data_IF_243909767395
#
_entry.id   IF_243909767395
#
_cell.length_a   1.000
_cell.length_b   1.000
_cell.length_c   1.000
_cell.angle_alpha   90.00
_cell.angle_beta   90.00
_cell.angle_gamma   90.00
#
_symmetry.space_group_name_H-M   'P 1'
#
loop_
_entity.id
_entity.type
_entity.pdbx_description
1 polymer ?
#
# COMPACT_ATOMS: atom_id res chain seq x y z
N UNK A 1 -36.16 10.30 4.20
CA UNK A 1 -35.79 8.67 3.72
C UNK A 1 -35.32 8.11 4.76
N UNK A 2 -35.32 7.00 5.44
CA UNK A 2 -34.67 6.30 6.65
C UNK A 2 -34.21 4.82 5.60
N UNK A 3 -33.50 4.72 5.30
CA UNK A 3 -32.72 3.70 4.14
C UNK A 3 -32.60 2.33 5.15
N UNK A 4 -33.41 1.31 5.34
CA UNK A 4 -33.36 -0.19 6.18
C UNK A 4 -32.43 -0.65 5.86
N UNK A 5 -30.92 -0.32 4.85
CA UNK A 5 -30.02 -1.35 4.62
C UNK A 5 -28.77 -1.13 6.57
N UNK A 6 -28.78 -2.09 6.95
CA UNK A 6 -28.20 -2.97 7.89
C UNK A 6 -27.28 -3.14 7.68
N UNK A 7 -26.44 -2.95 6.78
CA UNK A 7 -25.35 -3.10 6.08
C UNK A 7 -24.64 -2.40 5.31
N UNK A 8 -23.64 -2.05 7.12
CA UNK A 8 -22.72 -1.27 6.98
C UNK A 8 -21.36 -1.86 6.02
N UNK A 9 -20.19 -1.09 5.16
CA UNK A 9 -19.40 -1.16 4.41
C UNK A 9 -17.98 -1.50 5.52
N UNK A 10 -17.58 -2.82 4.47
CA UNK A 10 -16.52 -3.49 5.64
C UNK A 10 -15.15 -2.73 5.71
N UNK A 11 -14.71 -1.79 6.65
CA UNK A 11 -13.56 -0.80 6.78
C UNK A 11 -12.56 -1.46 6.34
N UNK A 12 -12.06 -2.78 6.34
CA UNK A 12 -11.53 -3.97 5.68
C UNK A 12 -10.99 -3.50 4.26
N UNK A 13 -12.15 -4.09 3.88
CA UNK A 13 -12.55 -3.80 2.20
C UNK A 13 -12.23 -2.60 1.70
N UNK A 14 -12.13 -1.28 2.51
CA UNK A 14 -12.10 -0.31 1.65
C UNK A 14 -10.41 -0.26 1.53
N UNK A 15 -9.95 -0.69 2.84
CA UNK A 15 -8.58 -0.50 2.89
C UNK A 15 -7.99 -1.08 2.04
N UNK A 16 -7.95 -2.51 2.06
CA UNK A 16 -7.84 -3.34 0.21
C UNK A 16 -7.85 -2.80 -0.75
N UNK A 17 -8.80 -2.45 -1.00
CA UNK A 17 -9.03 -2.13 -2.31
C UNK A 17 -8.28 -0.28 -2.54
N UNK A 18 -8.16 0.50 -1.47
CA UNK A 18 -7.75 1.95 -1.44
C UNK A 18 -6.36 1.08 -1.61
N UNK A 19 -5.81 0.53 -1.48
CA UNK A 19 -4.25 0.29 -1.29
C UNK A 19 -3.56 0.99 -2.23
N UNK A 20 -2.34 2.04 -1.98
CA UNK A 20 -1.93 3.14 -3.06
C UNK A 20 -2.44 3.91 -3.61
N UNK A 21 -3.82 4.67 -3.00
CA UNK A 21 -4.47 5.64 -3.33
C UNK A 21 -4.34 6.40 -2.22
N UNK A 22 -3.68 7.73 -2.68
CA UNK A 22 -3.72 8.79 -1.74
C UNK A 22 -5.12 9.29 -1.35
N UNK A 23 -5.38 9.52 0.39
CA UNK A 23 -6.10 9.91 0.62
C UNK A 23 -7.16 11.25 0.35
N UNK A 24 -6.36 12.31 -0.13
CA UNK A 24 -7.08 13.48 -0.58
C UNK A 24 -7.72 12.85 -2.26
N UNK A 25 -6.78 12.00 -2.87
CA UNK A 25 -7.43 11.20 -4.15
C UNK A 25 -9.05 10.47 -3.97
N UNK A 26 -8.65 9.68 -3.01
CA UNK A 26 -10.08 8.73 -2.53
C UNK A 26 -11.13 9.69 -2.18
N UNK A 27 -10.74 10.82 -1.62
CA UNK A 27 -12.13 11.45 -1.15
C UNK A 27 -12.04 12.65 -1.98
N UNK A 28 -11.51 13.13 -3.27
CA UNK A 28 -12.10 13.24 -4.00
C UNK A 28 -12.90 12.67 -4.97
N UNK A 29 -12.25 11.11 -5.84
CA UNK A 29 -13.15 9.82 -6.14
C UNK A 29 -14.13 9.79 -5.37
N UNK A 30 -14.80 9.66 -4.60
CA UNK A 30 -15.79 9.37 -3.33
C UNK A 30 -16.77 10.74 -3.38
N UNK A 31 -16.21 11.81 -3.89
CA UNK A 31 -16.75 12.86 -3.26
C UNK A 31 -17.23 13.53 -1.98
N UNK A 32 -16.48 12.80 -0.92
CA UNK A 32 -16.24 13.42 0.49
C UNK A 32 -15.39 14.16 1.40
N UNK A 33 -15.06 14.26 2.05
CA UNK A 33 -14.01 15.09 2.71
C UNK A 33 -13.19 14.06 3.44
N UNK A 34 -12.09 14.42 2.99
CA UNK A 34 -10.67 13.73 3.82
C UNK A 34 -10.71 12.74 5.05
N UNK A 35 -11.64 13.89 6.13
CA UNK A 35 -11.77 13.35 7.58
C UNK A 35 -12.59 12.35 7.45
N UNK A 36 -13.96 12.51 7.14
CA UNK A 36 -15.14 11.49 6.70
C UNK A 36 -14.27 10.24 6.36
N UNK A 37 -13.41 9.88 5.09
CA UNK A 37 -12.54 8.79 4.72
C UNK A 37 -11.88 8.08 5.47
N UNK A 38 -10.86 8.95 6.33
CA UNK A 38 -9.79 8.71 7.01
C UNK A 38 -11.00 8.22 8.58
N UNK A 39 -11.92 8.64 8.55
CA UNK A 39 -12.92 7.74 10.14
C UNK A 39 -13.55 6.67 9.22
N UNK A 40 -13.66 6.26 8.37
CA UNK A 40 -13.82 4.85 7.51
C UNK A 40 -13.55 3.92 7.50
N UNK A 41 -11.74 4.55 6.68
CA UNK A 41 -10.93 3.17 7.32
C UNK A 41 -10.32 2.96 8.05
N UNK A 42 -10.46 3.87 9.25
CA UNK A 42 -10.10 3.88 10.64
C UNK A 42 -11.08 3.02 11.31
N UNK A 43 -12.19 2.49 11.17
CA UNK A 43 -13.43 2.14 12.02
C UNK A 43 -14.03 3.05 12.59
N UNK A 44 -13.55 4.17 12.78
CA UNK A 44 -14.39 5.12 13.68
C UNK A 44 -15.87 5.50 13.44
N UNK A 45 -16.45 5.45 12.17
CA UNK A 45 -17.65 5.86 11.92
C UNK A 45 -17.69 4.55 11.04
N UNK A 46 -19.53 4.37 11.17
CA UNK A 46 -20.15 3.47 10.30
C UNK A 46 -20.11 3.61 8.66
N UNK A 47 -19.43 3.46 7.71
CA UNK A 47 -19.35 3.49 6.24
C UNK A 47 -20.91 2.90 5.92
N UNK A 48 -21.19 3.82 4.84
CA UNK A 48 -22.12 3.45 3.88
C UNK A 48 -21.88 1.64 2.96
N UNK A 49 -22.77 0.90 2.88
CA UNK A 49 -21.87 -0.54 2.23
C UNK A 49 -21.67 -0.58 0.69
N UNK A 50 -22.47 0.98 0.11
CA UNK A 50 -21.71 0.99 -1.21
C UNK A 50 -20.29 1.42 -1.64
N UNK A 51 -19.88 2.17 -0.47
CA UNK A 51 -18.10 2.82 -0.46
C UNK A 51 -17.21 1.89 -0.96
N UNK A 52 -17.15 0.56 -0.45
CA UNK A 52 -16.14 -0.53 -0.81
C UNK A 52 -16.61 -0.87 -1.97
N UNK A 53 -17.67 -1.48 -2.28
CA UNK A 53 -18.00 -2.17 -3.41
C UNK A 53 -18.04 -1.18 -4.85
N UNK A 54 -18.22 0.39 -4.60
CA UNK A 54 -17.83 1.19 -5.52
C UNK A 54 -16.27 1.14 -6.13
N UNK A 55 -15.43 0.84 -5.20
CA UNK A 55 -13.88 1.50 -5.21
C UNK A 55 -13.44 0.00 -6.11
N UNK A 56 -14.02 -1.34 -5.24
CA UNK A 56 -14.23 -2.66 -6.30
C UNK A 56 -14.57 -2.49 -7.70
N UNK A 57 -15.75 -2.16 -8.23
CA UNK A 57 -16.28 -1.77 -9.15
C UNK A 57 -15.14 -1.48 -10.30
N UNK A 58 -14.87 -0.05 -9.92
CA UNK A 58 -13.72 0.59 -9.97
C UNK A 58 -12.47 0.03 -10.38
N UNK A 59 -11.52 -0.81 -9.80
CA UNK A 59 -10.84 -1.69 -10.08
C UNK A 59 -11.10 -2.60 -10.89
N UNK A 60 -12.02 -3.14 -10.63
CA UNK A 60 -12.29 -4.34 -11.82
C UNK A 60 -12.67 -4.10 -13.26
N UNK A 61 -13.04 -2.86 -13.36
CA UNK A 61 -13.43 -2.21 -14.89
C UNK A 61 -11.68 -2.10 -15.06
N UNK A 62 -11.14 -1.35 -14.21
CA UNK A 62 -9.81 -0.88 -15.19
C UNK A 62 -9.11 -1.77 -15.06
N UNK A 63 -9.12 -3.21 -14.11
CA UNK A 63 -8.24 -3.99 -14.20
C UNK A 63 -8.79 -4.96 -16.34
N UNK A 64 -10.32 -4.88 -15.99
CA UNK A 64 -10.28 -5.53 -17.31
C UNK A 64 -10.32 -4.43 -18.56
N UNK A 65 -10.02 -3.44 -18.94
CA UNK A 65 -9.56 -2.32 -19.67
C UNK A 65 -8.18 -2.46 -19.64
N UNK A 66 -7.32 -2.67 -18.77
CA UNK A 66 -5.69 -2.98 -18.97
C UNK A 66 -6.01 -4.30 -19.68
N UNK A 67 -6.43 -5.54 -19.62
CA UNK A 67 -6.69 -6.99 -20.47
C UNK A 67 -7.22 -6.48 -21.82
N UNK A 68 -8.23 -5.41 -21.75
CA UNK A 68 -8.38 -5.02 -23.06
C UNK A 68 -7.10 -4.67 -24.14
N UNK A 69 -6.96 -3.76 -23.79
CA UNK A 69 -5.35 -3.02 -24.22
C UNK A 69 -4.27 -3.82 -24.46
N UNK A 70 -4.13 -5.38 -23.93
CA UNK A 70 -3.15 -6.00 -23.99
C UNK A 70 -2.34 -5.39 -22.60
N UNK A 71 -2.18 -4.37 -22.53
CA UNK A 71 -1.62 -4.34 -20.91
C UNK A 71 -1.72 -5.21 -19.59
N UNK A 72 -1.43 -6.27 -19.97
CA UNK A 72 -0.73 -6.97 -18.76
C UNK A 72 -0.26 -6.57 -17.65
N UNK A 73 -0.49 -6.49 -16.42
CA UNK A 73 0.59 -6.37 -15.20
C UNK A 73 1.97 -7.65 -15.63
N UNK A 74 2.98 -6.76 -15.97
CA UNK A 74 3.57 -8.32 -15.65
C UNK A 74 3.84 -8.64 -14.57
N UNK A 75 3.26 -9.87 -14.34
CA UNK A 75 3.16 -10.68 -13.05
C UNK A 75 4.77 -10.94 -13.06
N UNK A 76 5.53 -10.79 -12.16
CA UNK A 76 6.90 -10.52 -11.85
C UNK A 76 6.83 -12.08 -11.46
N UNK A 77 7.61 -12.94 -12.61
CA UNK A 77 7.31 -14.54 -12.55
C UNK A 77 7.57 -15.11 -11.00
N UNK A 78 6.47 -15.60 -10.77
CA UNK A 78 6.88 -15.92 -8.82
C UNK A 78 8.07 -17.25 -9.59
N UNK A 79 9.10 -17.30 -9.06
CA UNK A 79 9.95 -18.30 -9.29
C UNK A 79 10.03 -19.51 -8.23
N UNK A 80 9.10 -20.07 -8.77
CA UNK A 80 8.51 -21.39 -8.61
C UNK A 80 10.04 -22.78 -8.09
N UNK A 81 10.78 -22.14 -7.19
CA UNK A 81 12.12 -23.05 -7.01
C UNK A 81 11.33 -24.13 -6.24
N UNK A 82 10.88 -25.17 -7.05
CA UNK A 82 10.99 -26.46 -6.49
C UNK A 82 12.17 -27.09 -5.72
N UNK A 83 12.58 -27.16 -4.64
CA UNK A 83 13.51 -27.58 -4.03
C UNK A 83 13.20 -27.75 -2.60
N UNK A 84 14.05 -28.67 -2.10
CA UNK A 84 14.46 -28.95 -0.65
C UNK A 84 14.77 -28.02 0.15
N UNK A 85 15.96 -27.19 -0.08
CA UNK A 85 16.62 -25.30 0.46
C UNK A 85 16.69 -24.81 -0.73
N UNK A 86 15.86 -23.43 0.07
CA UNK A 86 15.74 -22.33 -0.97
C UNK A 86 17.06 -21.37 -0.47
N UNK A 87 18.09 -21.56 -1.18
CA UNK A 87 19.54 -21.07 -0.91
C UNK A 87 19.23 -19.35 -1.45
N UNK A 88 19.32 -18.05 -0.55
CA UNK A 88 19.50 -17.13 -0.89
C UNK A 88 20.99 -16.55 -0.85
N UNK A 89 21.00 -16.23 -2.22
CA UNK A 89 22.41 -15.32 -2.73
C UNK A 89 22.59 -13.96 -1.66
N UNK A 90 23.59 -13.74 -0.73
CA UNK A 90 24.01 -13.05 0.89
C UNK A 90 24.08 -11.90 -0.60
N UNK A 91 23.99 -10.80 0.04
CA UNK A 91 24.12 -8.92 -0.51
C UNK A 91 25.41 -8.92 -0.56
N UNK A 92 26.21 -8.50 -2.00
CA UNK A 92 27.67 -8.08 -2.44
C UNK A 92 27.71 -6.55 -1.35
N UNK A 93 27.94 -6.71 -0.24
CA UNK A 93 28.65 -5.82 0.73
C UNK A 93 29.80 -5.60 0.24
N UNK A 94 29.70 -4.10 -0.11
CA UNK A 94 30.77 -3.79 -0.44
C UNK A 94 31.50 -3.02 1.11
N UNK A 95 32.79 -3.48 1.51
CA UNK A 95 32.97 -3.04 2.49
C UNK A 95 33.26 -1.50 2.92
N UNK A 96 32.22 -0.68 3.58
CA UNK A 96 32.65 0.45 3.79
C UNK A 96 34.25 0.76 4.20
N UNK A 97 35.10 1.20 3.84
CA UNK A 97 36.23 1.85 4.18
C UNK A 97 35.96 3.08 5.30
N UNK A 98 36.01 2.22 6.35
CA UNK A 98 36.12 3.59 7.40
C UNK A 98 37.44 4.32 7.16
N UNK A 99 37.57 5.70 6.84
CA UNK A 99 37.98 6.91 6.88
C UNK A 99 38.64 7.16 8.65
N UNK A 100 39.85 6.82 8.50
CA UNK A 100 40.69 6.86 10.20
C UNK A 100 40.25 8.44 10.70
N UNK A 101 39.95 8.41 11.74
CA UNK A 101 39.26 9.79 12.28
C UNK A 101 40.35 10.09 12.91
N UNK A 102 40.21 11.66 12.44
CA UNK A 102 41.64 12.27 12.68
C UNK A 102 42.14 12.89 13.81
N UNK A 103 42.97 12.50 14.34
CA UNK A 103 43.59 12.46 15.78
C UNK A 103 43.79 13.65 16.25
N UNK A 104 42.83 13.92 17.64
CA UNK A 104 42.61 15.07 18.35
C UNK A 104 44.30 15.52 18.91
N UNK A 105 43.96 16.95 18.77
CA UNK A 105 45.58 17.74 19.19
C UNK A 105 45.34 18.07 20.32
N UNK A 106 45.04 17.92 21.74
CA UNK A 106 44.64 18.28 22.92
C UNK A 106 44.80 17.14 24.16
N UNK A 107 46.71 16.66 24.12
CA UNK A 107 46.69 16.16 25.66
C UNK A 107 47.87 17.11 26.16
N UNK A 108 47.40 18.09 26.44
CA UNK A 108 48.60 18.34 27.83
C UNK A 108 49.26 17.42 28.27
N UNK A 109 51.10 17.06 28.86
CA UNK A 109 51.53 16.19 29.37
C UNK A 109 52.21 17.64 30.63
N UNK A 110 52.65 17.69 31.38
CA UNK A 110 52.66 18.58 32.67
C UNK A 110 54.36 18.81 32.53
#
# INVERSE_FOLDING_TARGET
MRYPNLRYGNPQELAYHAQFIALPDLAKRLRRSERTVHDWISGKTKMPWWVPEIIRLQKMEHAERLRQMNMQPRLARLGLVTGDVIQFTPPNKKPHTAEPAAKDPFHKTA
#
